data_IF_451211688717
#
_entry.id   IF_451211688717
#
_cell.length_a   1.000
_cell.length_b   1.000
_cell.length_c   1.000
_cell.angle_alpha   90.00
_cell.angle_beta   90.00
_cell.angle_gamma   90.00
#
_symmetry.space_group_name_H-M   'P 1'
#
loop_
_entity.id
_entity.type
_entity.pdbx_description
1 polymer ?
#
# COMPACT_ATOMS: atom_id res chain seq x y z
N UNK A 1 9.17 -2.15 67.94
CA UNK A 1 7.64 -2.29 67.33
C UNK A 1 7.60 -1.74 65.97
N UNK A 2 7.78 -1.77 65.15
CA UNK A 2 7.54 -1.31 63.64
C UNK A 2 8.38 -0.10 63.00
N UNK A 3 9.65 -0.20 62.80
CA UNK A 3 10.41 0.72 62.11
C UNK A 3 9.98 0.33 60.03
N UNK A 4 9.45 -1.04 60.25
CA UNK A 4 8.61 -1.55 59.00
C UNK A 4 7.86 -0.84 58.38
N UNK A 5 6.88 0.01 58.58
CA UNK A 5 5.79 0.20 57.91
C UNK A 5 5.95 1.42 57.18
N UNK A 6 7.17 2.58 57.53
CA UNK A 6 7.25 4.10 57.18
C UNK A 6 7.94 3.52 55.58
N UNK A 7 9.49 3.16 56.21
CA UNK A 7 10.25 2.72 54.73
C UNK A 7 9.69 2.36 53.66
N UNK A 8 8.47 1.44 54.06
CA UNK A 8 7.96 0.12 53.11
C UNK A 8 6.89 1.41 52.15
N UNK A 9 6.57 2.57 52.95
CA UNK A 9 5.21 3.39 52.34
C UNK A 9 6.24 4.16 51.93
N UNK A 10 6.87 4.57 52.08
CA UNK A 10 8.55 5.85 51.77
C UNK A 10 8.85 4.98 50.19
N UNK A 11 9.07 4.07 49.97
CA UNK A 11 9.57 3.39 49.25
C UNK A 11 8.68 2.58 47.97
N UNK A 12 7.24 2.50 48.33
CA UNK A 12 5.79 2.79 47.62
C UNK A 12 5.76 3.86 47.18
N UNK A 13 5.78 4.70 47.61
CA UNK A 13 5.99 6.32 47.40
C UNK A 13 6.71 6.75 46.48
N UNK A 14 7.59 6.35 46.34
CA UNK A 14 8.86 6.47 45.13
C UNK A 14 8.73 6.11 43.77
N UNK A 15 8.20 4.49 44.60
CA UNK A 15 7.97 3.65 43.21
C UNK A 15 6.81 4.19 42.06
N UNK A 16 5.25 5.22 43.12
CA UNK A 16 4.69 5.45 42.61
C UNK A 16 4.82 6.61 41.88
N UNK A 17 5.60 7.99 42.37
CA UNK A 17 6.18 8.52 42.08
C UNK A 17 6.98 8.31 40.50
N UNK A 18 7.75 7.46 40.42
CA UNK A 18 8.56 6.97 39.41
C UNK A 18 7.71 6.43 38.08
N UNK A 19 6.44 5.33 38.45
CA UNK A 19 5.24 5.67 37.93
C UNK A 19 4.32 6.28 37.19
N UNK A 20 4.51 7.80 37.44
CA UNK A 20 3.49 8.60 37.38
C UNK A 20 4.76 9.71 36.36
N UNK A 21 6.03 9.40 36.46
CA UNK A 21 7.08 10.18 35.79
C UNK A 21 7.22 9.32 34.75
N UNK A 22 7.21 8.29 34.74
CA UNK A 22 7.50 7.42 33.70
C UNK A 22 6.04 7.67 32.57
N UNK A 23 4.97 7.62 33.42
CA UNK A 23 3.37 7.51 32.52
C UNK A 23 3.55 9.38 31.65
N UNK A 24 4.02 10.56 32.37
CA UNK A 24 4.29 11.81 31.92
C UNK A 24 5.28 11.33 30.76
N UNK A 25 6.61 10.87 30.94
CA UNK A 25 7.05 10.49 29.54
C UNK A 25 6.47 10.31 29.01
N UNK A 26 5.77 9.20 28.52
CA UNK A 26 4.96 8.67 27.89
C UNK A 26 3.63 9.93 27.07
N UNK A 27 3.21 10.77 27.90
CA UNK A 27 2.45 11.49 27.41
C UNK A 27 3.35 12.58 26.70
N UNK A 28 4.00 12.85 27.07
CA UNK A 28 5.20 14.28 26.36
C UNK A 28 5.68 13.72 25.17
N UNK A 29 5.65 12.20 25.48
CA UNK A 29 6.48 11.77 24.04
C UNK A 29 5.63 11.20 22.87
N UNK A 30 4.15 11.58 23.28
CA UNK A 30 3.04 10.95 22.23
C UNK A 30 2.95 11.88 21.17
N UNK A 31 3.04 13.22 21.11
CA UNK A 31 3.05 13.44 20.12
C UNK A 31 4.63 13.88 19.35
N UNK A 32 5.72 13.14 19.56
CA UNK A 32 6.85 12.86 18.62
C UNK A 32 6.24 11.29 18.16
N UNK A 33 5.68 10.57 18.62
CA UNK A 33 4.75 9.16 18.02
C UNK A 33 4.11 9.60 16.74
N UNK A 34 3.52 10.80 17.14
CA UNK A 34 3.02 11.29 15.74
C UNK A 34 3.61 11.51 14.45
N UNK A 35 4.66 12.41 15.00
CA UNK A 35 5.64 13.01 13.74
C UNK A 35 6.34 11.59 13.23
N UNK A 36 6.76 10.95 14.29
CA UNK A 36 7.79 10.03 13.83
C UNK A 36 7.02 9.03 13.24
N UNK A 37 5.51 8.64 13.05
CA UNK A 37 4.80 7.84 12.09
C UNK A 37 4.58 8.50 10.96
N UNK A 38 4.74 9.79 10.70
CA UNK A 38 4.78 10.20 9.06
C UNK A 38 5.74 10.06 8.63
N UNK A 39 7.11 10.59 9.35
CA UNK A 39 8.71 10.48 8.83
C UNK A 39 8.91 8.81 8.10
N UNK A 40 8.61 8.01 9.37
CA UNK A 40 8.89 6.59 9.06
C UNK A 40 7.75 5.51 8.71
N UNK A 41 6.93 6.29 8.32
CA UNK A 41 5.57 5.01 8.24
C UNK A 41 5.37 5.30 6.03
N UNK A 42 4.82 4.89 5.64
CA UNK A 42 4.38 4.88 4.35
C UNK A 42 2.84 5.68 4.76
N UNK A 43 3.07 6.41 3.77
CA UNK A 43 1.75 7.51 3.59
C UNK A 43 1.12 7.55 2.78
N UNK A 44 -0.31 7.81 2.57
CA UNK A 44 -1.13 7.92 1.90
C UNK A 44 -0.94 8.58 1.00
N UNK A 45 -0.06 8.07 -0.50
CA UNK A 45 0.24 8.69 -1.65
C UNK A 45 -1.59 8.12 -2.30
N UNK A 46 -2.54 9.54 -2.74
CA UNK A 46 -3.47 9.42 -3.73
C UNK A 46 -4.82 8.90 -2.99
N UNK A 47 -5.64 7.87 -3.95
CA UNK A 47 -7.17 7.80 -3.02
C UNK A 47 -7.21 6.38 -2.72
N UNK A 48 -5.73 5.30 -2.91
CA UNK A 48 -5.72 3.65 -2.31
C UNK A 48 -5.13 3.89 -1.35
N UNK A 49 -5.15 2.44 -0.52
CA UNK A 49 -4.22 2.39 0.66
C UNK A 49 -3.71 1.56 0.24
N UNK A 50 -2.07 1.29 0.73
CA UNK A 50 -1.35 0.61 0.71
C UNK A 50 -1.12 -1.07 1.12
N UNK A 51 -2.03 -1.73 0.07
CA UNK A 51 -1.85 -3.24 0.50
C UNK A 51 -0.36 -4.14 0.51
N UNK A 52 0.93 -4.69 1.28
CA UNK A 52 1.82 -5.52 1.42
C UNK A 52 0.98 -6.45 0.40
N UNK A 53 1.93 -6.92 -0.97
CA UNK A 53 1.79 -7.87 -1.92
C UNK A 53 2.07 -9.36 -0.78
N UNK A 54 1.63 -10.59 -1.02
CA UNK A 54 2.23 -11.68 -0.37
C UNK A 54 3.37 -12.21 -1.70
N UNK A 55 4.23 -12.75 -1.00
CA UNK A 55 5.48 -13.25 -1.68
C UNK A 55 5.12 -14.62 -2.16
N UNK A 56 4.94 -14.64 -3.21
CA UNK A 56 5.17 -15.99 -4.03
C UNK A 56 6.24 -17.02 -3.20
N UNK A 57 5.55 -18.57 -2.55
CA UNK A 57 6.50 -19.41 -2.12
C UNK A 57 5.89 -20.64 -2.76
N UNK A 58 6.87 -21.47 -2.78
CA UNK A 58 6.53 -23.00 -3.47
C UNK A 58 6.72 -23.96 -1.91
N UNK A 59 5.25 -24.74 -1.94
CA UNK A 59 5.73 -25.58 -0.98
C UNK A 59 6.71 -27.24 -1.22
N UNK A 60 6.89 -27.76 -0.35
CA UNK A 60 8.12 -29.29 -0.34
C UNK A 60 7.99 -29.85 -1.47
N UNK A 61 6.45 -30.28 -1.68
CA UNK A 61 6.11 -31.10 -3.00
C UNK A 61 5.93 -30.46 -3.65
N UNK A 62 6.05 -29.39 -4.28
CA UNK A 62 5.76 -28.59 -5.54
C UNK A 62 7.30 -28.43 -6.00
N UNK A 63 8.50 -28.17 -5.05
CA UNK A 63 9.67 -27.56 -5.06
C UNK A 63 10.38 -28.84 -6.37
N UNK A 64 11.04 -28.38 -7.86
CA UNK A 64 11.66 -29.46 -8.95
C UNK A 64 12.69 -29.80 -7.93
N UNK A 65 13.36 -31.73 -8.10
CA UNK A 65 14.96 -31.84 -7.78
C UNK A 65 16.18 -31.10 -8.27
N UNK A 66 15.54 -30.34 -9.33
CA UNK A 66 16.68 -29.29 -10.47
C UNK A 66 16.44 -27.90 -10.62
N UNK A 67 17.15 -27.26 -10.12
CA UNK A 67 17.13 -25.50 -10.01
C UNK A 67 16.61 -25.14 -12.11
N UNK A 68 17.04 -25.78 -13.06
CA UNK A 68 16.77 -25.98 -14.39
C UNK A 68 14.98 -26.22 -14.46
N UNK A 69 14.71 -26.94 -13.72
CA UNK A 69 13.51 -26.86 -13.95
C UNK A 69 12.03 -26.24 -13.07
N UNK A 70 13.27 -24.90 -12.28
CA UNK A 70 11.96 -24.48 -11.47
C UNK A 70 11.62 -23.25 -12.14
N UNK A 71 10.07 -23.39 -12.12
CA UNK A 71 9.79 -22.11 -13.40
C UNK A 71 9.60 -20.78 -11.82
N UNK A 72 10.59 -19.98 -12.90
CA UNK A 72 10.12 -18.39 -12.14
C UNK A 72 8.67 -17.96 -11.14
N UNK A 73 9.14 -17.85 -9.93
CA UNK A 73 7.93 -17.57 -9.28
C UNK A 73 7.94 -15.76 -9.12
N UNK A 74 6.30 -15.31 -9.01
CA UNK A 74 6.16 -14.18 -8.91
C UNK A 74 6.36 -13.14 -10.51
N UNK A 75 5.72 -11.82 -10.49
CA UNK A 75 6.38 -10.32 -11.48
C UNK A 75 7.32 -9.50 -10.41
N UNK A 76 8.53 -9.35 -11.42
CA UNK A 76 9.72 -8.66 -10.92
C UNK A 76 9.10 -7.05 -10.95
N UNK A 77 7.91 -6.75 -12.19
CA UNK A 77 7.11 -5.47 -12.23
C UNK A 77 6.16 -4.85 -11.21
N UNK A 78 5.61 -6.08 -10.98
CA UNK A 78 4.30 -6.17 -9.78
C UNK A 78 5.46 -5.52 -8.14
N UNK A 79 6.33 -6.46 -8.14
CA UNK A 79 6.98 -6.18 -7.21
C UNK A 79 7.67 -5.26 -6.59
N UNK A 80 8.19 -4.44 -7.84
CA UNK A 80 9.35 -3.23 -7.96
C UNK A 80 8.26 -1.80 -7.23
N UNK A 81 6.75 -2.31 -8.41
CA UNK A 81 5.86 -1.23 -8.30
C UNK A 81 5.67 -1.08 -6.96
N UNK A 82 5.33 -2.17 -6.09
CA UNK A 82 5.03 -2.28 -4.55
C UNK A 82 5.76 -1.44 -3.82
N UNK A 83 7.44 -2.14 -3.57
CA UNK A 83 8.53 -1.01 -2.97
C UNK A 83 8.79 0.15 -3.47
N UNK A 84 8.44 0.91 -4.80
CA UNK A 84 8.04 1.88 -4.93
C UNK A 84 6.89 2.60 -3.99
N UNK A 85 5.50 2.21 -4.17
CA UNK A 85 4.51 2.65 -3.29
C UNK A 85 4.73 2.49 -1.92
N UNK A 86 5.36 1.44 -1.55
CA UNK A 86 5.86 1.66 0.03
C UNK A 86 6.84 2.90 0.36
N UNK A 87 7.97 3.57 -0.49
CA UNK A 87 8.66 4.44 -0.49
C UNK A 87 7.78 5.41 -0.43
N UNK A 88 6.99 5.92 -0.49
CA UNK A 88 6.06 7.25 -0.93
C UNK A 88 6.41 7.41 -2.47
N UNK A 89 6.79 7.52 -3.45
CA UNK A 89 7.61 7.66 -4.32
C UNK A 89 6.20 7.43 -5.45
N UNK A 90 5.32 6.36 -5.56
CA UNK A 90 4.01 6.60 -6.67
C UNK A 90 3.03 6.15 -5.64
N UNK A 91 2.08 6.71 -6.48
CA UNK A 91 0.62 7.03 -5.96
C UNK A 91 0.19 5.58 -5.94
N UNK A 92 -0.91 5.07 -5.14
CA UNK A 92 -1.85 4.19 -5.15
C UNK A 92 -2.79 4.56 -5.90
N UNK A 93 -3.07 3.63 -7.00
CA UNK A 93 -4.65 4.10 -7.70
C UNK A 93 -5.38 3.87 -6.57
N UNK A 94 -6.78 4.46 -6.79
CA UNK A 94 -8.34 3.83 -6.13
C UNK A 94 -8.72 3.09 -7.03
N UNK A 95 -10.10 2.37 -6.43
CA UNK A 95 -10.58 1.44 -6.83
C UNK A 95 -11.49 1.70 -8.46
N UNK A 96 -11.16 3.13 -8.26
CA UNK A 96 -12.23 3.73 -9.47
C UNK A 96 -11.33 4.36 -10.85
N UNK A 97 -9.46 4.47 -10.38
CA UNK A 97 -8.87 4.41 -11.38
C UNK A 97 -8.20 3.47 -12.28
N UNK A 98 -8.29 2.17 -11.70
CA UNK A 98 -7.54 1.08 -12.30
C UNK A 98 -8.33 0.59 -13.60
N UNK A 99 -9.59 0.88 -14.03
CA UNK A 99 -9.94 0.90 -15.08
C UNK A 99 -11.09 1.96 -15.72
N UNK A 100 -10.71 3.00 -15.11
CA UNK A 100 -11.64 4.15 -15.60
C UNK A 100 -11.18 4.47 -17.41
N UNK A 101 -12.19 3.67 -18.30
CA UNK A 101 -12.12 3.71 -19.22
C UNK A 101 -12.24 5.55 -19.76
N UNK A 102 -11.39 6.16 -20.85
CA UNK A 102 -11.51 7.59 -20.54
C UNK A 102 -12.91 7.73 -21.53
N UNK A 103 -14.03 8.54 -20.53
CA UNK A 103 -14.90 8.60 -20.86
C UNK A 103 -15.05 9.71 -21.43
N UNK A 104 -15.72 9.48 -23.06
CA UNK A 104 -15.75 10.81 -24.12
C UNK A 104 -16.64 11.71 -23.31
N UNK A 105 -16.85 12.71 -23.10
CA UNK A 105 -18.03 13.45 -22.72
C UNK A 105 -18.75 14.30 -23.91
N UNK A 106 -18.34 14.01 -24.96
CA UNK A 106 -19.50 14.13 -26.17
C UNK A 106 -19.17 12.39 -27.17
N UNK A 107 -20.49 12.77 -27.55
CA UNK A 107 -20.47 11.69 -28.10
C UNK A 107 -20.08 11.62 -29.47
N UNK A 108 -19.29 10.74 -30.20
CA UNK A 108 -18.11 11.00 -31.30
C UNK A 108 -19.15 11.22 -32.50
N UNK A 109 -18.95 11.56 -33.68
CA UNK A 109 -19.94 11.56 -34.66
C UNK A 109 -19.85 11.19 -35.50
N UNK A 110 -19.81 9.88 -36.27
CA UNK A 110 -18.95 8.99 -36.68
C UNK A 110 -20.16 9.33 -38.44
N UNK A 111 -19.44 9.51 -39.51
CA UNK A 111 -20.00 10.05 -40.87
C UNK A 111 -19.32 9.43 -41.75
N UNK A 112 -20.25 8.52 -42.07
CA UNK A 112 -19.41 7.91 -43.69
C UNK A 112 -19.23 8.98 -44.66
N UNK A 113 -17.72 8.61 -45.54
CA UNK A 113 -18.17 9.65 -46.19
C UNK A 113 -18.90 8.87 -48.06
N UNK A 114 -19.24 10.08 -48.90
CA UNK A 114 -20.12 9.69 -49.94
C UNK A 114 -19.49 8.72 -50.60
N UNK A 115 -18.49 8.75 -50.93
CA UNK A 115 -17.67 7.99 -51.99
C UNK A 115 -18.03 6.17 -51.64
N UNK A 116 -18.53 6.24 -49.87
CA UNK A 116 -18.15 4.59 -49.49
C UNK A 116 -19.27 4.16 -50.05
N UNK A 117 -20.36 5.31 -49.40
CA UNK A 117 -22.17 4.71 -49.75
C UNK A 117 -22.45 5.02 -51.07
N UNK A 118 -21.95 5.16 -51.92
CA UNK A 118 -21.93 4.86 -53.27
C UNK A 118 -21.44 3.28 -54.22
N UNK A 119 -20.72 2.62 -53.23
CA UNK A 119 -20.32 1.39 -53.72
C UNK A 119 -21.46 0.11 -53.35
N UNK A 120 -22.00 -0.67 -54.20
CA UNK A 120 -22.82 -1.47 -54.21
C UNK A 120 -21.89 -2.55 -55.18
N UNK A 121 -23.19 -4.49 -54.29
CA UNK A 121 -22.43 -5.11 -55.05
C UNK A 121 -22.50 -5.02 -56.58
N UNK A 122 -21.14 -4.93 -57.30
CA UNK A 122 -21.25 -4.62 -58.88
C UNK A 122 -20.52 -3.46 -59.22
N UNK A 123 -20.61 -2.43 -58.17
CA UNK A 123 -19.86 -1.47 -58.86
C UNK A 123 -18.78 -1.40 -58.91
N UNK A 124 -18.17 -1.00 -60.28
CA UNK A 124 -15.97 -1.30 -60.72
C UNK A 124 -15.71 0.13 -59.93
N UNK A 125 -15.25 -0.27 -59.32
CA UNK A 125 -13.92 0.69 -58.40
C UNK A 125 -12.88 0.84 -59.18
N UNK A 126 -12.22 2.02 -59.83
CA UNK A 126 -10.85 2.26 -60.28
C UNK A 126 -9.63 2.48 -59.42
#
# INVERSE_FOLDING_TARGET
MTATGFENLFAFIQLLEDFESDLRIYLFLFPFLRSAKRLLGTQRLGRGKFTPEERPFLLSEELPGSLRQLKPQGDVIADRLKSLQKRNMIAIPGEERVRSKLKKKLRVKISERRSYKEVTIGSRVI
#
